data_IF_656644959221
#
_entry.id   IF_656644959221
#
_cell.length_a   1.000
_cell.length_b   1.000
_cell.length_c   1.000
_cell.angle_alpha   90.00
_cell.angle_beta   90.00
_cell.angle_gamma   90.00
#
_symmetry.space_group_name_H-M   'P 1'
#
loop_
_entity.id
_entity.type
_entity.pdbx_description
1 polymer ?
#
# COMPACT_ATOMS: atom_id res chain seq x y z
N UNK A 1 -6.37 -20.80 -14.01
CA UNK A 1 -7.30 -20.27 -13.74
C UNK A 1 -6.16 -19.21 -12.58
N UNK A 2 -5.98 -18.59 -12.69
CA UNK A 2 -4.72 -17.34 -12.05
C UNK A 2 -5.60 -17.34 -10.34
N UNK A 3 -5.02 -16.25 -9.95
CA UNK A 3 -4.88 -15.60 -8.81
C UNK A 3 -6.37 -14.97 -8.52
N UNK A 4 -7.31 -15.54 -7.69
CA UNK A 4 -9.05 -14.22 -7.64
C UNK A 4 -8.52 -13.08 -6.45
N UNK A 5 -8.62 -11.67 -6.39
CA UNK A 5 -8.54 -10.83 -5.60
C UNK A 5 -10.10 -10.77 -4.84
N UNK A 6 -9.85 -11.07 -3.62
CA UNK A 6 -10.92 -10.55 -2.66
C UNK A 6 -11.36 -9.39 -1.92
N UNK A 7 -11.35 -8.44 -2.28
CA UNK A 7 -11.74 -7.29 -1.79
C UNK A 7 -12.94 -7.07 -0.68
N UNK A 8 -13.50 -8.16 -1.26
CA UNK A 8 -14.81 -8.27 0.02
C UNK A 8 -14.85 -8.44 1.31
N UNK A 9 -13.21 -9.51 1.24
CA UNK A 9 -12.49 -9.73 2.56
C UNK A 9 -12.75 -8.98 4.13
N UNK A 10 -12.07 -7.37 3.08
CA UNK A 10 -12.17 -6.31 4.26
C UNK A 10 -13.20 -5.62 4.22
N UNK A 11 -13.82 -5.11 5.41
CA UNK A 11 -14.82 -4.45 5.98
C UNK A 11 -14.48 -3.17 5.49
N UNK A 12 -15.77 -2.76 4.63
CA UNK A 12 -15.74 -1.62 4.08
C UNK A 12 -14.96 -1.16 2.97
N UNK A 13 -14.11 -1.81 2.49
CA UNK A 13 -12.72 -1.76 1.21
C UNK A 13 -13.94 -1.71 -0.26
N UNK A 14 -14.68 -2.45 0.00
CA UNK A 14 -15.61 -2.21 -1.36
C UNK A 14 -15.93 -0.98 -1.64
N UNK A 15 -16.89 -0.47 -0.28
CA UNK A 15 -17.12 1.21 -0.43
C UNK A 15 -16.25 1.97 -0.55
N UNK A 16 -15.20 1.57 0.27
CA UNK A 16 -13.67 2.70 0.47
C UNK A 16 -13.28 2.92 -1.51
N UNK A 17 -13.24 1.89 -1.73
CA UNK A 17 -12.98 1.98 -3.32
C UNK A 17 -13.82 2.70 -4.37
N UNK A 18 -14.66 3.03 -4.25
CA UNK A 18 -15.79 4.21 -4.71
C UNK A 18 -15.51 5.63 -4.24
N UNK A 19 -14.42 5.82 -3.41
CA UNK A 19 -14.00 6.88 -3.32
C UNK A 19 -12.87 7.99 -4.09
N UNK A 20 -13.14 8.69 -4.22
CA UNK A 20 -11.40 9.58 -4.62
C UNK A 20 -9.96 9.02 -3.84
N UNK A 21 -10.19 8.89 -2.49
CA UNK A 21 -9.02 8.57 -1.66
C UNK A 21 -7.99 7.09 -1.48
N UNK A 22 -8.86 6.32 -1.94
CA UNK A 22 -8.83 4.90 -2.23
C UNK A 22 -8.27 4.26 -3.43
N UNK A 23 -7.57 3.44 -3.60
CA UNK A 23 -7.49 2.94 -4.60
C UNK A 23 -6.37 1.64 -5.15
N UNK A 24 -6.12 0.65 -5.34
CA UNK A 24 -5.84 -1.41 -5.89
C UNK A 24 -5.10 -1.16 -7.17
N UNK A 25 -3.72 -1.27 -7.09
CA UNK A 25 -3.55 -1.39 -8.44
C UNK A 25 -3.42 -3.08 -8.64
N UNK A 26 -4.38 -3.84 -7.81
CA UNK A 26 -4.23 -5.34 -8.14
C UNK A 26 -6.17 -5.64 -8.72
N UNK A 27 -6.65 -4.66 -9.43
CA UNK A 27 -7.84 -4.64 -10.35
C UNK A 27 -7.60 -3.84 -11.07
N UNK A 28 -7.90 -3.72 -12.81
CA UNK A 28 -8.30 -3.32 -13.65
C UNK A 28 -9.48 -1.85 -13.23
N UNK A 29 -10.46 -1.89 -12.69
CA UNK A 29 -10.98 -1.24 -12.16
C UNK A 29 -10.72 0.23 -11.27
N UNK A 30 -9.62 -0.18 -10.42
CA UNK A 30 -9.12 0.72 -9.17
C UNK A 30 -7.53 1.33 -9.92
N UNK A 31 -7.03 0.91 -10.57
CA UNK A 31 -6.06 1.09 -10.99
C UNK A 31 -5.49 2.49 -11.22
N UNK A 32 -6.87 3.20 -11.87
CA UNK A 32 -6.57 4.52 -11.86
C UNK A 32 -6.62 5.51 -10.57
N UNK A 33 -7.58 5.24 -10.20
CA UNK A 33 -7.35 5.64 -8.95
C UNK A 33 -6.67 5.77 -7.86
N UNK A 34 -5.44 4.83 -7.83
CA UNK A 34 -3.95 5.10 -7.39
C UNK A 34 -3.71 6.42 -7.57
N UNK A 35 -3.31 6.48 -8.95
CA UNK A 35 -3.06 7.49 -9.40
C UNK A 35 -3.45 8.54 -9.72
N UNK A 36 -4.84 8.55 -9.48
CA UNK A 36 -5.68 10.01 -8.49
C UNK A 36 -5.87 10.23 -7.50
N UNK A 37 -5.72 9.37 -6.44
CA UNK A 37 -5.39 9.57 -4.87
C UNK A 37 -3.77 9.95 -4.87
N UNK A 38 -3.21 9.81 -5.24
CA UNK A 38 -1.15 10.08 -5.27
C UNK A 38 -1.64 11.35 -6.22
N UNK A 39 -1.79 11.84 -6.92
CA UNK A 39 -2.04 13.23 -7.34
C UNK A 39 -2.64 14.07 -6.58
N UNK A 40 -3.81 13.73 -5.86
CA UNK A 40 -4.75 14.65 -5.26
C UNK A 40 -4.05 15.14 -3.40
N UNK A 41 -3.21 13.80 -2.91
CA UNK A 41 -2.37 13.85 -1.81
C UNK A 41 -2.21 15.11 -1.06
N UNK A 42 -2.51 16.01 -0.52
CA UNK A 42 -2.33 16.92 -0.18
C UNK A 42 -1.67 17.27 1.21
N UNK A 43 -1.29 16.29 1.67
CA UNK A 43 -0.36 15.88 3.08
C UNK A 43 -1.46 14.78 3.55
N UNK A 44 -0.51 14.53 5.17
CA UNK A 44 -1.21 13.30 6.26
C UNK A 44 -0.47 12.46 5.74
N UNK A 45 -1.54 11.21 6.07
CA UNK A 45 -0.72 10.16 5.82
C UNK A 45 -1.35 8.94 4.46
N UNK A 46 -0.33 8.55 3.76
CA UNK A 46 -0.16 7.92 2.67
C UNK A 46 0.32 6.05 3.14
N UNK A 47 -1.07 5.85 3.07
CA UNK A 47 -0.21 3.96 3.91
C UNK A 47 -0.91 3.24 2.85
N UNK A 48 0.11 2.16 2.52
CA UNK A 48 -0.02 1.16 1.73
C UNK A 48 -0.07 -0.33 2.41
N UNK A 49 -0.78 -1.30 1.73
CA UNK A 49 -1.15 -2.77 2.74
C UNK A 49 -0.49 -3.95 2.06
N UNK A 50 -0.25 -4.90 2.85
CA UNK A 50 0.01 -6.00 2.44
C UNK A 50 -1.02 -6.62 2.88
N UNK A 51 -1.79 -7.77 2.34
CA UNK A 51 -2.74 -8.70 3.58
C UNK A 51 -2.34 -9.85 3.93
N UNK A 52 -3.11 -10.17 4.80
CA UNK A 52 -2.70 -11.65 5.08
C UNK A 52 -2.14 -12.51 4.54
N UNK A 53 -1.23 -12.96 4.57
CA UNK A 53 -0.70 -14.69 5.05
C UNK A 53 -0.60 -15.43 6.27
N UNK A 54 -1.55 -15.29 6.70
CA UNK A 54 -1.81 -16.64 7.80
C UNK A 54 -3.54 -16.22 7.76
N UNK A 55 -4.08 -17.73 8.33
CA UNK A 55 -5.21 -18.20 7.95
C UNK A 55 -6.59 -17.40 7.64
N UNK A 56 -7.27 -17.47 6.70
CA UNK A 56 -7.14 -18.52 5.12
C UNK A 56 -5.54 -17.35 4.61
N UNK A 57 -4.47 -18.10 4.50
CA UNK A 57 -3.31 -17.78 3.93
C UNK A 57 -3.93 -17.45 2.37
N UNK A 58 -3.66 -15.90 2.09
CA UNK A 58 -4.04 -15.27 0.87
C UNK A 58 -2.32 -15.39 -0.24
N UNK A 59 -2.12 -16.14 -0.74
CA UNK A 59 -1.18 -15.60 -1.68
C UNK A 59 -0.92 -14.61 -2.32
N UNK A 60 -0.27 -13.91 -2.84
CA UNK A 60 -0.03 -12.23 -3.30
C UNK A 60 0.83 -12.87 -4.89
N UNK A 61 -0.49 -12.15 -5.85
CA UNK A 61 0.49 -12.26 -7.03
C UNK A 61 1.78 -10.70 -7.61
N UNK A 62 3.07 -11.15 -7.04
CA UNK A 62 3.81 -10.28 -7.04
C UNK A 62 3.97 -9.40 -6.05
N UNK A 63 4.27 -9.83 -4.78
CA UNK A 63 4.41 -9.49 -3.47
C UNK A 63 5.36 -8.29 -3.30
N UNK A 64 6.31 -7.75 -4.03
CA UNK A 64 6.96 -6.51 -4.19
C UNK A 64 6.06 -5.36 -4.63
N UNK A 65 4.66 -5.53 -5.43
CA UNK A 65 4.17 -4.86 -5.91
C UNK A 65 3.24 -3.52 -4.96
N UNK A 66 3.59 -4.23 -3.81
CA UNK A 66 2.78 -2.88 -2.35
C UNK A 66 3.74 -2.20 -2.37
N UNK A 67 5.52 -2.53 -2.34
CA UNK A 67 6.29 -1.32 -2.23
C UNK A 67 6.69 -1.15 -3.20
N UNK A 68 6.42 -1.51 -4.77
CA UNK A 68 7.24 -0.28 -5.73
C UNK A 68 5.78 0.80 -5.67
N UNK A 69 4.40 1.15 -5.04
CA UNK A 69 3.96 1.74 -5.47
C UNK A 69 4.26 2.92 -4.82
N UNK A 70 4.82 2.55 -2.97
CA UNK A 70 5.47 3.50 -2.33
C UNK A 70 6.59 4.52 -3.05
N UNK A 71 7.08 3.50 -3.22
CA UNK A 71 8.74 4.26 -3.71
C UNK A 71 8.20 5.42 -4.93
N UNK A 72 7.40 4.70 -5.85
CA UNK A 72 6.68 5.80 -6.68
C UNK A 72 5.86 6.87 -6.02
N UNK A 73 4.99 6.95 -4.97
CA UNK A 73 4.41 7.66 -4.49
C UNK A 73 5.62 9.16 -3.69
N UNK A 74 6.83 8.08 -3.42
CA UNK A 74 7.75 8.79 -3.02
C UNK A 74 8.38 9.85 -3.65
N UNK A 75 8.66 9.49 -5.03
CA UNK A 75 9.34 9.99 -5.92
C UNK A 75 8.44 11.36 -6.83
N UNK A 76 6.94 10.74 -6.71
CA UNK A 76 6.18 11.85 -7.08
C UNK A 76 6.07 12.85 -6.36
N UNK A 77 5.75 13.00 -5.39
CA UNK A 77 5.88 13.96 -4.30
C UNK A 77 6.85 14.72 -3.76
N UNK A 78 8.01 13.80 -4.34
CA UNK A 78 9.49 14.46 -4.05
C UNK A 78 9.51 15.48 -5.32
N UNK A 79 9.24 14.93 -5.92
CA UNK A 79 8.93 15.80 -7.42
C UNK A 79 7.90 17.26 -7.48
N UNK A 80 7.05 17.04 -6.86
CA UNK A 80 5.68 17.78 -6.46
C UNK A 80 6.22 18.56 -5.45
N UNK A 81 7.48 18.48 -4.57
CA UNK A 81 7.88 19.40 -3.58
C UNK A 81 7.19 19.36 -2.40
N UNK A 82 6.09 18.34 -2.32
CA UNK A 82 5.19 17.87 -1.19
C UNK A 82 5.49 16.26 -0.42
N UNK A 83 6.36 16.19 -0.42
CA UNK A 83 7.25 15.19 0.43
C UNK A 83 7.30 15.09 2.03
N UNK A 84 7.74 16.53 2.20
CA UNK A 84 7.40 16.95 3.80
C UNK A 84 6.14 16.60 4.67
N UNK A 85 5.43 17.03 3.72
CA UNK A 85 3.97 17.04 3.75
C UNK A 85 2.78 16.03 4.43
N UNK A 86 3.76 14.82 4.26
CA UNK A 86 3.17 13.26 4.06
C UNK A 86 3.85 12.27 4.69
N UNK A 87 3.64 11.76 5.26
CA UNK A 87 3.97 10.64 6.06
C UNK A 87 3.74 8.87 4.80
N UNK A 88 4.51 8.33 4.51
CA UNK A 88 4.46 7.29 4.09
C UNK A 88 4.82 6.44 4.78
N UNK A 89 3.45 5.13 5.49
CA UNK A 89 2.96 4.06 6.00
C UNK A 89 3.14 2.85 5.23
N UNK A 90 4.00 2.10 5.28
CA UNK A 90 3.76 0.45 5.06
C UNK A 90 3.43 -0.48 5.74
N UNK A 91 2.14 -0.79 5.96
CA UNK A 91 1.69 -1.66 7.25
C UNK A 91 1.98 -3.28 6.11
N UNK A 92 2.45 -4.51 6.88
CA UNK A 92 2.69 -5.74 6.01
C UNK A 92 2.09 -6.48 6.92
N UNK A 93 1.64 -7.71 6.61
CA UNK A 93 1.04 -9.25 7.82
C UNK A 93 2.20 -9.71 7.80
N UNK A 94 3.89 -9.88 6.72
CA UNK A 94 4.75 -10.45 7.30
C UNK A 94 5.72 -9.61 7.95
N UNK A 95 6.30 -10.85 8.36
CA UNK A 95 7.55 -10.78 9.19
C UNK A 95 8.68 -10.48 8.43
N UNK A 96 8.46 -9.66 7.62
CA UNK A 96 9.95 -9.49 6.70
C UNK A 96 9.53 -8.83 5.37
N UNK A 97 10.73 -7.57 4.92
CA UNK A 97 10.16 -6.83 4.34
C UNK A 97 10.18 -7.22 2.88
N UNK A 98 10.89 -8.78 2.44
CA UNK A 98 11.00 -9.30 1.60
C UNK A 98 11.20 -10.83 1.96
N UNK A 99 10.97 -11.74 0.78
CA UNK A 99 11.19 -13.00 1.13
C UNK A 99 12.95 -13.04 1.00
N UNK A 100 13.35 -12.96 0.47
CA UNK A 100 14.77 -13.30 0.17
C UNK A 100 15.73 -11.98 0.59
N UNK A 101 16.89 -12.70 1.60
CA UNK A 101 17.55 -11.79 2.74
C UNK A 101 18.41 -10.69 2.00
N UNK A 102 19.00 -11.12 0.67
CA UNK A 102 19.68 -10.22 -0.12
C UNK A 102 19.19 -9.22 -0.91
N UNK A 103 18.02 -9.24 -0.78
CA UNK A 103 16.95 -7.87 -1.72
C UNK A 103 16.31 -7.31 -0.20
N UNK A 104 16.05 -8.02 1.16
CA UNK A 104 15.37 -7.39 1.71
C UNK A 104 16.22 -6.10 2.67
N UNK A 105 17.29 -7.04 2.63
CA UNK A 105 18.64 -5.67 3.00
C UNK A 105 18.78 -4.43 2.54
N UNK A 106 18.57 -4.92 1.47
CA UNK A 106 18.59 -3.68 0.45
C UNK A 106 17.76 -2.71 0.39
N UNK A 107 16.60 -3.31 0.86
CA UNK A 107 14.83 -2.65 0.77
C UNK A 107 14.87 -1.61 1.95
N UNK A 108 15.62 -2.40 3.31
CA UNK A 108 15.60 -2.19 4.43
C UNK A 108 16.35 -0.47 4.44
N UNK A 109 17.55 -0.47 3.49
CA UNK A 109 18.17 0.77 3.50
C UNK A 109 17.52 1.82 2.73
N UNK A 110 16.70 1.71 1.80
CA UNK A 110 15.60 2.70 0.71
C UNK A 110 14.81 3.04 1.68
N UNK A 111 13.80 2.24 2.49
CA UNK A 111 12.89 2.80 3.37
C UNK A 111 13.40 3.70 4.34
N UNK A 112 14.17 3.17 4.72
CA UNK A 112 15.32 4.32 5.53
C UNK A 112 15.55 5.48 4.79
N UNK A 113 16.28 5.46 4.22
CA UNK A 113 16.64 6.74 2.91
C UNK A 113 15.72 7.41 2.64
N UNK A 114 14.17 6.79 2.17
CA UNK A 114 13.08 7.69 1.88
C UNK A 114 12.24 7.94 2.64
N UNK A 115 12.42 7.84 4.34
CA UNK A 115 11.30 8.08 5.71
C UNK A 115 10.31 7.21 5.53
N UNK A 116 10.46 6.01 4.96
CA UNK A 116 9.06 5.45 4.63
C UNK A 116 8.88 4.38 5.88
N UNK A 117 7.84 4.80 6.80
CA UNK A 117 7.59 3.98 8.12
C UNK A 117 6.83 2.73 7.27
N UNK A 118 7.67 1.88 8.22
CA UNK A 118 7.41 -0.06 7.87
C UNK A 118 6.73 -0.76 9.07
N UNK A 119 5.86 -0.94 9.20
CA UNK A 119 5.12 -1.89 10.35
C UNK A 119 4.97 -2.82 10.05
N UNK A 120 6.06 -4.19 10.46
CA UNK A 120 5.66 -5.41 10.19
C UNK A 120 4.39 -6.56 11.20
N UNK A 121 3.74 -7.35 10.76
CA UNK A 121 3.02 -8.02 10.96
C UNK A 121 1.88 -7.30 11.59
N UNK A 122 0.89 -6.26 10.68
CA UNK A 122 0.15 -5.22 10.66
C UNK A 122 -0.59 -5.82 8.97
N UNK A 123 -2.20 -6.12 9.65
CA UNK A 123 -2.85 -6.61 8.98
C UNK A 123 -4.27 -5.43 8.52
N UNK A 124 -4.62 -4.79 7.40
CA UNK A 124 -5.32 -4.33 7.03
C UNK A 124 -7.22 -5.25 7.39
N UNK A 125 -8.02 -4.68 8.16
CA UNK A 125 -8.87 -5.64 8.63
C UNK A 125 -10.01 -5.14 7.94
N UNK A 126 -10.16 -3.57 8.01
CA UNK A 126 -11.62 -2.70 8.11
C UNK A 126 -10.67 -1.38 7.64
N UNK A 127 -12.12 -0.95 6.79
CA UNK A 127 -11.65 0.76 5.79
C UNK A 127 -12.77 1.39 6.80
N UNK A 128 -12.89 2.81 7.21
CA UNK A 128 -13.65 3.07 7.73
C UNK A 128 -13.73 4.40 6.67
N UNK A 129 -15.28 4.58 6.63
CA UNK A 129 -15.35 5.81 5.82
C UNK A 129 -16.01 6.81 6.56
N UNK A 130 -15.16 7.88 6.97
CA UNK A 130 -16.04 8.78 7.83
C UNK A 130 -16.49 9.96 6.82
N UNK A 131 -17.71 10.14 6.90
CA UNK A 131 -18.63 11.30 6.34
C UNK A 131 -18.16 12.76 6.85
N UNK A 132 -17.55 13.22 6.05
CA UNK A 132 -17.20 14.69 6.61
C UNK A 132 -18.70 15.39 6.26
#
# INVERSE_FOLDING_TARGET
MGIQVRFDMIKGLEDALQTPYVGSNYSYETVTKTLSAMKNLKGGNAVFTFPATTFPATPVKCPGAAQKIIYLTDAYLRAEKRREETNLIFNTSLGVLFGVKKYADALWKVVEKKGVQVNLRQELVEVFLETC
#
